data_IF_844956036379
#
_entry.id   IF_844956036379
#
_cell.length_a   1.000
_cell.length_b   1.000
_cell.length_c   1.000
_cell.angle_alpha   90.00
_cell.angle_beta   90.00
_cell.angle_gamma   90.00
#
_symmetry.space_group_name_H-M   'P 1'
#
loop_
_entity.id
_entity.type
_entity.pdbx_description
1 polymer ?
#
# COMPACT_ATOMS: atom_id res chain seq x y z
N UNK A 1 -17.21 -5.86 49.26
CA UNK A 1 -15.89 -5.82 48.74
C UNK A 1 -15.58 -6.66 47.62
N UNK A 2 -15.71 -7.97 47.91
CA UNK A 2 -16.02 -9.11 46.78
C UNK A 2 -16.62 -8.66 45.30
N UNK A 3 -17.54 -7.84 45.36
CA UNK A 3 -18.18 -7.76 44.44
C UNK A 3 -17.87 -6.37 43.56
N UNK A 4 -17.16 -5.63 44.18
CA UNK A 4 -16.83 -4.64 43.42
C UNK A 4 -14.83 -5.02 43.06
N UNK A 5 -13.86 -5.72 43.67
CA UNK A 5 -12.96 -6.55 43.10
C UNK A 5 -13.56 -7.24 41.95
N UNK A 6 -14.61 -8.46 42.09
CA UNK A 6 -14.78 -8.95 40.60
C UNK A 6 -15.33 -8.02 39.52
N UNK A 7 -15.88 -6.65 39.79
CA UNK A 7 -16.48 -5.92 38.50
C UNK A 7 -15.25 -5.02 38.54
N UNK A 8 -14.24 -4.70 38.86
CA UNK A 8 -12.97 -4.26 38.62
C UNK A 8 -12.37 -5.42 37.98
N UNK A 9 -11.96 -6.30 38.24
CA UNK A 9 -10.89 -7.14 37.60
C UNK A 9 -11.86 -7.53 35.94
N UNK A 10 -13.34 -7.90 35.60
CA UNK A 10 -13.73 -7.87 34.92
C UNK A 10 -13.79 -6.91 33.83
N UNK A 11 -14.02 -5.26 34.19
CA UNK A 11 -13.70 -4.03 33.62
C UNK A 11 -12.25 -4.13 32.94
N UNK A 12 -11.49 -4.55 33.76
CA UNK A 12 -9.64 -4.54 33.32
C UNK A 12 -9.22 -5.34 32.18
N UNK A 13 -10.00 -6.72 32.44
CA UNK A 13 -10.11 -7.42 31.17
C UNK A 13 -10.73 -7.19 30.42
N UNK A 14 -11.76 -6.45 30.40
CA UNK A 14 -12.40 -5.93 28.76
C UNK A 14 -11.46 -4.60 28.27
N UNK A 15 -11.08 -3.92 29.37
CA UNK A 15 -10.05 -2.82 28.64
C UNK A 15 -8.55 -3.38 27.70
N UNK A 16 -7.93 -4.29 28.40
CA UNK A 16 -6.94 -4.97 27.57
C UNK A 16 -6.89 -6.01 26.74
N UNK A 17 -8.52 -7.01 26.58
CA UNK A 17 -8.65 -7.85 25.93
C UNK A 17 -9.89 -7.22 24.45
N UNK A 18 -10.77 -6.21 24.72
CA UNK A 18 -12.25 -6.63 24.40
C UNK A 18 -12.16 -4.41 23.63
N UNK A 19 -11.47 -3.88 24.05
CA UNK A 19 -11.20 -2.60 23.89
C UNK A 19 -10.41 -2.22 22.34
N UNK A 20 -11.01 -1.94 21.52
CA UNK A 20 -9.23 -1.73 20.23
C UNK A 20 -8.02 -0.89 21.08
N UNK A 21 -8.54 0.29 21.66
CA UNK A 21 -7.58 1.21 22.11
C UNK A 21 -6.64 0.68 23.43
N UNK A 22 -7.44 -0.02 24.24
CA UNK A 22 -7.14 -1.00 25.32
C UNK A 22 -6.14 -1.73 24.91
N UNK A 23 -6.05 -2.83 24.32
CA UNK A 23 -5.74 -3.57 23.43
C UNK A 23 -4.50 -3.40 22.86
N UNK A 24 -4.39 -2.61 22.13
CA UNK A 24 -3.44 -1.92 21.79
C UNK A 24 -2.45 -1.17 22.54
N UNK A 25 -2.92 0.22 23.59
CA UNK A 25 -1.94 0.42 23.97
C UNK A 25 -1.57 -0.09 25.59
N UNK A 26 -2.46 -0.56 26.27
CA UNK A 26 -2.21 -0.84 27.66
C UNK A 26 -1.37 -2.08 27.49
N UNK A 27 -0.22 -2.03 28.37
CA UNK A 27 0.82 -3.26 28.74
C UNK A 27 -0.22 -4.45 29.87
N UNK A 28 -0.62 -3.44 30.73
CA UNK A 28 -1.20 -4.00 31.80
C UNK A 28 -1.85 -3.14 32.84
N UNK A 29 -3.23 -3.70 33.62
CA UNK A 29 -3.83 -3.01 35.14
C UNK A 29 -3.39 -3.61 36.38
N UNK A 30 -2.87 -2.36 37.48
CA UNK A 30 -3.06 -2.85 38.31
C UNK A 30 -3.87 -2.22 39.18
N UNK A 31 -4.87 -2.72 40.29
CA UNK A 31 -5.65 -1.77 41.30
C UNK A 31 -5.33 -2.74 42.67
N UNK A 32 -6.00 -1.65 43.16
CA UNK A 32 -6.55 -1.81 44.89
C UNK A 32 -7.76 -1.52 45.02
N UNK A 33 -8.24 -2.61 46.42
CA UNK A 33 -9.76 -1.67 46.57
C UNK A 33 -9.25 -1.22 47.99
N UNK A 34 -9.70 -0.48 48.51
CA UNK A 34 -9.51 -0.15 50.00
C UNK A 34 -11.27 0.58 50.84
N UNK A 35 -12.13 -0.72 51.37
CA UNK A 35 -12.96 -0.29 51.99
C UNK A 35 -12.99 0.97 53.14
N UNK A 36 -13.94 1.78 52.69
CA UNK A 36 -14.20 2.86 53.82
C UNK A 36 -15.19 3.29 54.03
N UNK A 37 -16.27 3.35 55.51
CA UNK A 37 -17.24 3.04 56.12
C UNK A 37 -18.45 3.13 54.97
N UNK A 38 -18.33 3.93 54.14
CA UNK A 38 -19.88 4.13 53.46
C UNK A 38 -19.48 3.72 52.37
N UNK A 39 -18.33 3.18 51.66
CA UNK A 39 -17.83 3.44 50.29
C UNK A 39 -16.67 2.15 49.96
N UNK A 40 -16.35 1.94 48.74
CA UNK A 40 -14.80 1.52 48.33
C UNK A 40 -14.15 2.57 47.65
N UNK A 41 -12.92 2.45 47.67
CA UNK A 41 -11.98 3.66 47.48
C UNK A 41 -11.35 2.70 46.10
N UNK A 42 -11.08 2.57 45.02
CA UNK A 42 -9.67 1.94 44.31
C UNK A 42 -9.18 2.86 43.60
N UNK A 43 -8.21 2.04 43.23
CA UNK A 43 -6.79 2.82 43.48
C UNK A 43 -6.50 2.26 41.65
N UNK A 44 -6.44 3.03 40.21
CA UNK A 44 -5.90 2.10 39.47
C UNK A 44 -4.72 2.51 38.88
N UNK A 45 -4.02 1.33 38.43
CA UNK A 45 -3.00 2.09 38.20
C UNK A 45 -2.49 1.37 36.57
N UNK A 46 -2.53 2.71 35.24
CA UNK A 46 -2.25 1.70 34.24
C UNK A 46 -0.89 1.55 33.81
N UNK A 47 -0.51 0.45 33.16
CA UNK A 47 1.13 0.46 32.28
C UNK A 47 0.83 0.93 30.75
N UNK A 48 1.65 1.81 30.16
CA UNK A 48 0.69 1.46 28.76
C UNK A 48 2.10 0.97 28.00
N UNK A 49 1.97 0.60 26.56
CA UNK A 49 2.96 -0.02 25.99
C UNK A 49 3.34 0.69 24.31
N UNK A 50 2.50 1.93 24.56
CA UNK A 50 2.54 3.23 23.90
C UNK A 50 2.43 4.55 23.82
N UNK A 51 3.38 5.15 23.53
CA UNK A 51 3.29 6.39 23.74
C UNK A 51 2.66 7.10 22.97
N UNK A 52 2.17 8.58 23.46
CA UNK A 52 0.91 9.32 23.64
C UNK A 52 0.63 9.61 22.07
N UNK A 53 2.44 9.90 21.32
CA UNK A 53 2.27 10.55 20.09
C UNK A 53 1.92 8.96 19.09
N UNK A 54 1.99 7.87 19.32
CA UNK A 54 1.67 6.56 18.53
C UNK A 54 0.45 6.95 18.83
N UNK A 55 -0.38 6.93 19.86
CA UNK A 55 -1.89 6.52 20.00
C UNK A 55 -2.49 8.14 19.14
N UNK A 56 -1.94 9.17 19.10
CA UNK A 56 -2.51 10.33 18.41
C UNK A 56 -2.24 10.06 17.52
N UNK A 57 -1.26 8.99 16.28
CA UNK A 57 -0.76 8.69 15.16
C UNK A 57 -1.95 7.79 13.95
N UNK A 58 -2.95 7.07 14.88
CA UNK A 58 -3.76 6.37 15.12
C UNK A 58 -5.01 6.95 13.83
N UNK A 59 -4.70 6.71 12.19
CA UNK A 59 -5.99 7.50 11.41
C UNK A 59 -7.10 6.55 11.42
N UNK A 60 -7.98 6.70 11.40
CA UNK A 60 -9.57 6.33 11.55
C UNK A 60 -9.75 6.21 9.92
N UNK A 61 -9.89 5.04 9.85
CA UNK A 61 -10.69 4.49 8.34
C UNK A 61 -11.91 3.88 8.20
N UNK A 62 -12.51 4.05 7.13
CA UNK A 62 -13.74 3.47 7.05
C UNK A 62 -14.10 3.03 5.63
N UNK A 63 -13.73 1.56 5.31
CA UNK A 63 -14.10 1.00 4.15
C UNK A 63 -12.73 0.76 3.29
N UNK A 64 -12.86 0.23 2.44
CA UNK A 64 -11.54 -0.29 1.52
C UNK A 64 -10.84 0.66 1.20
N UNK A 65 -11.57 1.55 0.30
CA UNK A 65 -11.24 2.77 -0.11
C UNK A 65 -10.05 3.57 0.52
N UNK A 66 -10.96 4.15 1.98
CA UNK A 66 -10.14 4.73 2.57
C UNK A 66 -8.65 4.26 3.48
N UNK A 67 -8.59 2.68 3.65
CA UNK A 67 -7.25 2.03 3.72
C UNK A 67 -6.77 1.86 2.85
N UNK A 68 -7.63 2.26 1.64
CA UNK A 68 -5.96 1.90 0.18
C UNK A 68 -5.41 3.05 0.54
N UNK A 69 -6.47 4.19 0.43
CA UNK A 69 -5.44 5.65 0.30
C UNK A 69 -4.66 5.88 1.56
N UNK A 70 -4.86 5.53 2.75
CA UNK A 70 -3.91 6.25 3.90
C UNK A 70 -3.07 4.90 3.47
N UNK A 71 -2.85 3.66 2.87
CA UNK A 71 -1.61 2.36 2.62
C UNK A 71 -0.91 3.57 1.14
N UNK A 72 -1.58 4.21 0.35
CA UNK A 72 -0.65 5.06 -0.57
C UNK A 72 0.14 5.60 -0.02
N UNK A 73 -0.82 6.90 0.75
CA UNK A 73 0.08 7.69 1.41
C UNK A 73 1.23 7.19 2.32
N UNK A 74 1.13 6.46 2.97
CA UNK A 74 2.37 5.68 3.97
C UNK A 74 3.04 5.14 2.31
N UNK A 75 3.07 4.54 1.71
CA UNK A 75 4.08 4.30 0.53
C UNK A 75 4.62 5.32 -0.03
N UNK A 76 3.91 6.67 -0.69
CA UNK A 76 4.41 7.38 -1.36
C UNK A 76 5.58 8.79 0.18
N UNK A 77 5.05 8.87 1.02
CA UNK A 77 6.41 9.21 2.11
C UNK A 77 7.30 8.16 2.39
N UNK A 78 7.49 6.89 1.86
CA UNK A 78 8.07 5.78 2.66
C UNK A 78 8.07 5.58 3.95
N UNK A 79 6.94 5.40 4.81
CA UNK A 79 6.59 5.41 6.26
C UNK A 79 6.76 4.34 6.38
N UNK A 80 7.52 4.32 7.63
CA UNK A 80 7.99 2.93 8.08
C UNK A 80 6.67 1.98 8.95
N UNK A 81 5.54 2.94 9.24
CA UNK A 81 4.12 2.41 10.05
C UNK A 81 3.10 2.98 9.41
N UNK A 82 1.96 2.64 9.63
CA UNK A 82 1.09 3.05 9.48
C UNK A 82 -0.02 1.77 10.65
N UNK A 83 -0.72 3.02 11.52
CA UNK A 83 -1.88 2.73 12.02
C UNK A 83 -3.02 3.04 11.83
N UNK A 84 -3.86 1.81 11.58
CA UNK A 84 -5.48 2.14 10.97
C UNK A 84 -6.17 2.18 12.49
N UNK A 85 -7.70 2.98 12.71
CA UNK A 85 -8.28 2.02 13.01
C UNK A 85 -9.88 1.72 12.36
N UNK A 86 -10.19 0.37 12.03
CA UNK A 86 -11.42 0.52 11.19
C UNK A 86 -12.14 0.10 12.14
N UNK A 87 -13.73 0.16 11.81
CA UNK A 87 -14.74 -0.10 12.22
C UNK A 87 -15.61 -0.72 11.05
N UNK A 88 -15.96 -1.90 12.11
CA UNK A 88 -16.70 -3.35 11.26
C UNK A 88 -15.80 -3.56 10.14
N UNK A 89 -14.27 -4.20 10.74
CA UNK A 89 -13.67 -5.36 10.24
C UNK A 89 -13.92 -6.59 10.81
N UNK A 90 -14.22 -7.23 9.32
CA UNK A 90 -14.18 -8.85 9.57
C UNK A 90 -13.27 -9.47 8.81
N UNK A 91 -12.46 -8.65 7.96
CA UNK A 91 -11.41 -9.39 7.61
C UNK A 91 -10.01 -10.27 8.24
N UNK A 92 -8.94 -10.38 7.63
CA UNK A 92 -7.72 -10.91 7.87
C UNK A 92 -6.34 -9.81 7.83
N UNK A 93 -5.59 -10.39 8.16
CA UNK A 93 -4.10 -10.08 7.47
C UNK A 93 -3.59 -10.31 5.86
N UNK A 94 -4.56 -11.78 5.69
CA UNK A 94 -4.16 -11.66 4.18
C UNK A 94 -4.59 -10.29 3.51
N UNK A 95 -6.31 -9.97 3.77
CA UNK A 95 -6.79 -8.53 3.45
C UNK A 95 -6.16 -7.82 3.19
N UNK A 96 -5.13 -7.20 4.48
CA UNK A 96 -4.61 -5.94 4.45
C UNK A 96 -3.26 -5.94 3.38
N UNK A 97 -2.52 -7.34 3.56
CA UNK A 97 -1.52 -7.56 2.65
C UNK A 97 -2.00 -7.56 1.59
N UNK A 98 -3.09 -7.42 0.64
CA UNK A 98 -3.08 -7.19 -0.23
C UNK A 98 -3.65 -6.02 -0.96
N UNK A 99 -4.19 -5.61 0.40
CA UNK A 99 -4.31 -4.14 -0.18
C UNK A 99 -3.24 -3.21 -0.53
N UNK A 100 -2.28 -3.51 0.51
CA UNK A 100 -0.58 -2.90 0.76
C UNK A 100 -0.08 -3.39 -0.62
N UNK A 101 0.00 -4.51 -1.11
CA UNK A 101 0.44 -4.90 -2.71
C UNK A 101 -0.31 -3.98 -3.85
N UNK A 102 -1.72 -3.86 -4.01
CA UNK A 102 -2.45 -2.94 -4.42
C UNK A 102 -2.08 -1.06 -4.71
N UNK A 103 -2.02 -0.96 -3.28
CA UNK A 103 -1.89 0.68 -2.95
C UNK A 103 -0.27 0.49 -3.54
N UNK A 104 0.89 0.01 -3.19
CA UNK A 104 2.11 -0.02 -4.03
C UNK A 104 2.19 0.00 -5.57
N UNK A 105 1.00 -0.94 -6.13
CA UNK A 105 1.05 -1.03 -7.70
C UNK A 105 0.28 0.34 -8.36
N UNK A 106 -0.75 1.26 -7.25
CA UNK A 106 -1.13 2.33 -7.76
C UNK A 106 -0.40 3.75 -7.87
N UNK A 107 0.98 3.83 -6.99
CA UNK A 107 1.71 4.41 -6.69
C UNK A 107 3.18 4.45 -7.58
N UNK A 108 2.92 4.38 -8.91
CA UNK A 108 4.26 3.43 -9.35
C UNK A 108 5.12 4.55 -9.35
N UNK A 109 5.27 5.90 -9.42
CA UNK A 109 6.57 6.65 -9.43
C UNK A 109 7.31 6.78 -7.82
N UNK A 110 6.68 6.16 -6.84
CA UNK A 110 6.92 5.30 -5.78
C UNK A 110 7.64 4.01 -5.66
N UNK A 111 6.92 3.16 -6.25
CA UNK A 111 7.26 1.53 -6.18
C UNK A 111 8.56 1.28 -6.81
N UNK A 112 9.58 1.62 -5.37
CA UNK A 112 11.00 1.59 -5.22
C UNK A 112 11.58 0.48 -4.68
N UNK A 113 10.68 -1.01 -4.61
CA UNK A 113 11.01 -2.03 -3.97
C UNK A 113 9.62 -2.18 -3.19
N UNK A 114 9.09 -3.37 -3.44
CA UNK A 114 8.09 -3.63 -2.74
C UNK A 114 8.68 -3.99 -0.75
N UNK A 115 7.91 -3.11 -0.04
CA UNK A 115 8.04 -3.70 1.67
C UNK A 115 7.75 -4.90 2.19
N UNK A 116 8.16 -5.35 3.23
CA UNK A 116 8.29 -6.35 3.80
C UNK A 116 7.09 -5.87 5.02
N UNK A 117 6.00 -6.57 4.87
CA UNK A 117 4.87 -6.44 5.74
C UNK A 117 4.88 -7.20 7.08
N UNK A 118 4.47 -6.19 8.10
CA UNK A 118 4.60 -6.90 9.49
C UNK A 118 3.09 -6.71 10.01
N UNK A 119 2.22 -7.54 10.73
CA UNK A 119 0.89 -6.88 10.71
C UNK A 119 0.48 -7.61 12.29
N UNK A 120 -0.35 -6.52 12.89
CA UNK A 120 -0.79 -6.66 14.50
C UNK A 120 -2.10 -6.32 14.34
N UNK A 121 -2.93 -7.14 14.72
CA UNK A 121 -4.48 -6.80 14.85
C UNK A 121 -5.27 -6.62 15.97
N UNK A 122 -5.39 -5.75 16.64
CA UNK A 122 -5.97 -5.42 18.12
C UNK A 122 -6.80 -4.87 18.18
N UNK A 123 -8.13 -5.32 19.23
CA UNK A 123 -8.18 -7.14 19.79
C UNK A 123 -8.18 -8.17 19.13
N UNK A 124 -7.55 -9.48 19.05
CA UNK A 124 -7.86 -10.65 18.27
C UNK A 124 -9.45 -10.65 17.40
N UNK A 125 -10.09 -10.54 18.08
CA UNK A 125 -11.91 -10.70 18.12
C UNK A 125 -12.63 -8.71 18.13
N UNK A 126 -13.90 -9.12 17.65
CA UNK A 126 -14.60 -7.83 17.41
C UNK A 126 -14.54 -7.42 16.35
N UNK A 127 -15.42 -6.07 16.25
CA UNK A 127 -15.92 -6.02 14.85
C UNK A 127 -15.22 -4.29 14.55
N UNK A 128 -14.53 -3.64 15.39
CA UNK A 128 -13.85 -2.23 16.00
C UNK A 128 -12.55 -3.01 16.23
N UNK A 129 -11.19 -2.15 15.17
CA UNK A 129 -9.97 -2.74 15.55
C UNK A 129 -8.92 -2.15 14.94
N UNK A 130 -7.86 -2.34 15.49
CA UNK A 130 -6.79 -1.18 15.23
C UNK A 130 -5.70 -2.65 14.72
N UNK A 131 -5.01 -1.94 13.60
CA UNK A 131 -4.54 -2.82 12.42
C UNK A 131 -3.24 -1.71 12.47
N UNK A 132 -2.29 -2.78 13.39
CA UNK A 132 -0.72 -2.06 13.02
C UNK A 132 -0.12 -2.24 12.04
N UNK A 133 0.21 -1.58 10.80
CA UNK A 133 0.94 -2.35 9.70
C UNK A 133 2.63 -1.69 9.47
N UNK A 134 3.50 -2.55 9.44
CA UNK A 134 4.81 -1.82 9.91
C UNK A 134 5.35 -2.60 8.26
N UNK A 135 6.26 -1.57 8.11
CA UNK A 135 6.78 -1.64 6.36
C UNK A 135 8.42 -1.59 6.46
N UNK A 136 8.66 -2.36 6.20
CA UNK A 136 10.12 -2.41 5.93
C UNK A 136 10.84 -2.66 4.47
N UNK A 137 10.90 -1.42 4.52
CA UNK A 137 11.71 -1.55 2.83
C UNK A 137 13.22 -2.19 2.62
N UNK A 138 13.19 -2.50 1.30
CA UNK A 138 14.61 -2.70 0.95
C UNK A 138 16.17 -2.05 0.94
N UNK A 139 15.64 -0.28 1.00
CA UNK A 139 16.33 0.59 0.74
C UNK A 139 15.97 1.46 2.17
N UNK A 140 17.32 2.36 2.46
CA UNK A 140 17.07 3.51 3.32
C UNK A 140 16.12 4.59 2.84
N UNK A 141 15.35 4.99 3.88
CA UNK A 141 14.36 6.54 3.34
C UNK A 141 14.90 7.29 2.76
N UNK A 142 16.29 7.90 3.16
CA UNK A 142 16.79 9.03 1.89
C UNK A 142 16.87 8.30 0.92
N UNK A 143 18.07 7.35 0.67
CA UNK A 143 18.02 6.96 -1.01
C UNK A 143 16.33 6.53 -1.61
N UNK A 144 15.49 6.10 -0.98
CA UNK A 144 14.23 5.93 -1.78
C UNK A 144 14.04 7.67 -1.71
N UNK A 145 13.99 8.07 -1.10
CA UNK A 145 13.70 9.90 -0.82
C UNK A 145 13.98 10.34 -2.25
N UNK A 146 15.65 10.32 -2.59
CA UNK A 146 16.78 10.52 -3.37
C UNK A 146 15.87 10.05 -5.20
N UNK A 147 16.02 8.73 -4.96
CA UNK A 147 15.30 8.07 -6.14
C UNK A 147 14.07 8.19 -6.65
N UNK A 148 13.23 8.65 -5.99
CA UNK A 148 11.72 9.25 -5.97
C UNK A 148 11.83 10.23 -6.86
N UNK A 149 13.05 11.17 -6.39
CA UNK A 149 13.17 12.73 -6.66
C UNK A 149 13.60 12.61 -8.01
N UNK A 150 14.75 11.95 -8.28
CA UNK A 150 15.31 11.52 -9.94
C UNK A 150 14.26 11.02 -11.15
N UNK A 151 13.42 10.25 -10.49
CA UNK A 151 12.96 9.79 -10.73
C UNK A 151 11.28 10.44 -11.70
N UNK A 152 11.06 11.42 -10.29
CA UNK A 152 9.93 12.76 -10.79
C UNK A 152 10.36 13.88 -11.96
N UNK A 153 11.69 13.85 -11.43
CA UNK A 153 12.31 14.95 -12.39
C UNK A 153 12.75 13.87 -14.01
N UNK A 154 12.99 12.83 -14.13
CA UNK A 154 12.87 12.16 -15.28
C UNK A 154 11.58 11.90 -16.40
N UNK A 155 10.58 11.58 -15.18
CA UNK A 155 9.34 12.17 -15.70
C UNK A 155 8.80 12.79 -16.31
N UNK A 156 9.04 14.11 -15.76
CA UNK A 156 8.39 15.78 -16.10
C UNK A 156 9.42 15.98 -17.56
N UNK A 157 10.73 15.15 -17.42
CA UNK A 157 11.42 15.76 -18.74
C UNK A 157 10.87 15.12 -19.55
N UNK A 158 11.06 13.81 -19.83
CA UNK A 158 10.58 12.86 -20.81
C UNK A 158 8.88 13.24 -21.43
N UNK A 159 8.11 13.85 -20.86
CA UNK A 159 6.89 13.81 -21.08
C UNK A 159 6.31 16.01 -21.22
N UNK A 160 7.47 16.57 -21.20
CA UNK A 160 7.29 17.69 -21.05
C UNK A 160 6.83 18.34 -22.41
N UNK A 161 7.10 17.79 -23.29
CA UNK A 161 7.13 18.19 -24.77
C UNK A 161 5.49 17.19 -24.82
N UNK A 162 5.24 16.56 -24.45
CA UNK A 162 3.51 15.82 -25.01
C UNK A 162 2.44 16.64 -24.49
N UNK A 163 2.76 17.27 -23.45
CA UNK A 163 1.95 18.18 -22.98
C UNK A 163 1.71 19.69 -22.87
N UNK A 164 2.60 20.11 -23.99
CA UNK A 164 3.01 21.17 -24.40
C UNK A 164 2.25 21.87 -25.41
N UNK A 165 1.76 23.51 -25.27
CA UNK A 165 0.73 23.87 -26.30
C UNK A 165 -0.83 23.74 -26.50
N UNK A 166 -1.39 22.94 -24.88
CA UNK A 166 -2.47 22.02 -24.60
C UNK A 166 -2.83 20.96 -25.39
N UNK A 167 -2.17 20.67 -25.97
CA UNK A 167 -1.50 18.90 -26.48
C UNK A 167 -2.72 18.36 -25.33
N UNK A 168 -3.23 17.27 -25.62
CA UNK A 168 -4.24 16.01 -25.25
C UNK A 168 -3.34 14.86 -25.80
N UNK A 169 -2.75 14.12 -24.07
CA UNK A 169 -1.46 13.00 -24.72
C UNK A 169 -2.47 11.70 -25.18
N UNK A 170 -1.96 10.49 -25.11
CA UNK A 170 -2.74 9.35 -25.28
C UNK A 170 -1.69 8.48 -24.83
N UNK A 171 -2.33 7.31 -24.61
CA UNK A 171 -1.59 6.26 -24.38
C UNK A 171 -0.68 5.71 -25.21
N UNK A 172 -1.04 5.72 -26.50
CA UNK A 172 0.54 5.47 -27.36
C UNK A 172 1.57 6.82 -27.44
N UNK A 173 1.48 7.70 -26.67
CA UNK A 173 2.33 8.67 -26.80
C UNK A 173 3.19 8.01 -25.26
N UNK A 174 2.93 7.66 -24.45
CA UNK A 174 3.86 7.00 -23.08
C UNK A 174 4.33 5.66 -23.53
N UNK A 175 3.50 4.88 -24.63
CA UNK A 175 4.58 3.74 -25.18
C UNK A 175 5.52 3.56 -25.99
N UNK A 176 5.58 4.90 -26.49
CA UNK A 176 6.90 5.40 -27.11
C UNK A 176 7.81 5.97 -27.03
N UNK A 177 7.58 6.40 -25.86
CA UNK A 177 8.52 7.26 -24.85
C UNK A 177 9.16 6.10 -24.32
N UNK A 178 8.53 4.90 -23.35
CA UNK A 178 9.25 4.13 -22.80
C UNK A 178 9.98 3.17 -23.81
N UNK A 179 9.87 2.94 -24.77
CA UNK A 179 10.30 2.05 -26.17
C UNK A 179 11.49 2.89 -26.55
N UNK A 180 11.44 4.29 -26.53
CA UNK A 180 12.74 5.00 -26.54
C UNK A 180 13.71 4.87 -25.53
N UNK A 181 13.18 5.06 -24.43
CA UNK A 181 13.98 5.00 -23.50
C UNK A 181 14.54 3.63 -22.80
N UNK A 182 13.95 2.27 -23.33
CA UNK A 182 14.66 1.06 -23.23
C UNK A 182 14.12 -0.27 -23.31
N UNK A 183 14.28 -1.09 -22.70
CA UNK A 183 13.87 -2.55 -23.45
C UNK A 183 13.41 -3.06 -22.31
N UNK A 184 12.70 -4.47 -22.38
CA UNK A 184 12.22 -6.00 -21.74
C UNK A 184 13.91 -6.67 -21.60
N UNK A 185 14.21 -6.96 -20.52
CA UNK A 185 15.03 -7.55 -20.20
C UNK A 185 14.88 -8.14 -18.43
N UNK A 186 14.46 -9.99 -18.94
CA UNK A 186 13.75 -10.91 -17.63
C UNK A 186 14.83 -10.90 -16.64
N UNK A 187 15.85 -10.52 -16.62
CA UNK A 187 17.03 -10.37 -15.69
C UNK A 187 17.10 -8.94 -14.84
N UNK A 188 16.82 -8.17 -15.45
CA UNK A 188 16.50 -6.60 -15.37
C UNK A 188 16.32 -6.31 -13.75
N UNK A 189 16.20 -5.00 -13.56
CA UNK A 189 15.21 -4.91 -11.97
C UNK A 189 13.99 -4.44 -12.22
N UNK A 190 12.60 -4.80 -10.90
CA UNK A 190 11.80 -4.35 -10.90
C UNK A 190 10.97 -3.14 -10.65
N UNK A 191 11.95 -2.53 -11.06
CA UNK A 191 11.84 -1.02 -9.86
C UNK A 191 11.32 -0.48 -12.34
N UNK A 192 10.80 0.76 -11.29
CA UNK A 192 10.63 2.09 -12.66
C UNK A 192 11.89 3.07 -12.84
N UNK A 193 12.25 3.07 -11.38
CA UNK A 193 13.72 3.35 -11.01
C UNK A 193 15.40 2.76 -12.11
N UNK A 194 14.89 0.99 -11.70
CA UNK A 194 16.21 0.24 -12.35
C UNK A 194 15.67 0.32 -13.88
N UNK A 195 14.57 0.73 -14.20
CA UNK A 195 13.90 0.93 -16.35
C UNK A 195 15.08 2.41 -16.53
N UNK A 196 14.32 3.17 -16.23
CA UNK A 196 15.13 4.94 -16.55
C UNK A 196 16.60 4.71 -16.23
N UNK A 197 16.94 4.25 -15.18
CA UNK A 197 18.73 4.39 -15.11
C UNK A 197 19.04 3.70 -15.35
N UNK A 198 18.67 2.03 -15.93
CA UNK A 198 19.50 1.30 -16.71
C UNK A 198 19.39 0.87 -18.19
N UNK A 199 17.96 1.65 -18.84
CA UNK A 199 17.27 0.87 -19.76
C UNK A 199 16.56 -0.05 -20.14
N UNK A 200 16.75 -0.73 -19.02
CA UNK A 200 15.89 -2.53 -18.87
C UNK A 200 15.23 -2.66 -18.12
N UNK A 201 14.31 -3.47 -17.53
CA UNK A 201 13.62 -3.71 -16.80
C UNK A 201 12.91 -5.37 -17.05
N UNK A 202 12.67 -6.28 -15.73
CA UNK A 202 11.64 -7.27 -16.26
C UNK A 202 10.46 -6.60 -16.37
N UNK A 203 9.35 -7.80 -16.18
CA UNK A 203 7.86 -7.09 -16.76
C UNK A 203 7.62 -6.37 -15.54
N UNK A 204 7.79 -6.51 -14.49
CA UNK A 204 7.50 -5.65 -13.39
C UNK A 204 7.52 -4.40 -12.89
N UNK A 205 8.83 -4.16 -13.37
CA UNK A 205 9.78 -3.15 -13.37
C UNK A 205 9.31 -1.98 -15.23
N UNK A 206 9.12 -2.43 -16.07
CA UNK A 206 8.76 -2.28 -17.45
C UNK A 206 7.30 -1.58 -17.20
N UNK A 207 6.42 -2.60 -16.62
CA UNK A 207 4.94 -2.09 -16.25
C UNK A 207 5.06 -1.05 -15.56
N UNK A 208 5.65 -0.75 -14.53
CA UNK A 208 5.84 0.02 -13.37
C UNK A 208 6.10 1.38 -14.02
N UNK A 209 7.51 1.40 -14.63
CA UNK A 209 7.72 2.18 -16.03
C UNK A 209 6.64 3.32 -16.80
N UNK A 210 6.11 1.89 -17.22
CA UNK A 210 4.58 2.78 -18.20
C UNK A 210 3.90 3.09 -16.86
N UNK A 211 3.41 2.51 -16.12
CA UNK A 211 2.12 3.11 -15.37
C UNK A 211 2.68 4.73 -14.79
N UNK A 212 3.78 4.68 -14.60
CA UNK A 212 4.80 5.93 -14.26
C UNK A 212 4.57 6.99 -15.22
N UNK A 213 4.97 6.68 -16.39
CA UNK A 213 4.54 7.68 -17.74
C UNK A 213 3.46 8.03 -17.76
N UNK A 214 2.76 7.17 -17.69
CA UNK A 214 0.82 7.25 -17.94
C UNK A 214 0.62 8.51 -16.58
N UNK A 215 0.62 8.04 -15.15
CA UNK A 215 0.60 8.96 -14.43
C UNK A 215 0.60 10.12 -14.45
N UNK A 216 2.10 10.63 -14.73
CA UNK A 216 2.86 11.92 -14.99
C UNK A 216 1.54 12.62 -15.86
N UNK A 217 1.22 11.75 -17.36
CA UNK A 217 0.40 11.90 -18.44
C UNK A 217 -0.62 12.09 -18.30
N UNK A 218 -1.30 11.91 -16.97
CA UNK A 218 -2.70 12.14 -16.19
C UNK A 218 -3.67 11.02 -17.36
N UNK A 219 -2.81 9.48 -17.51
CA UNK A 219 -3.70 8.89 -18.38
C UNK A 219 -3.98 7.77 -17.49
N UNK A 220 -5.62 6.95 -17.05
CA UNK A 220 -5.59 6.20 -16.46
C UNK A 220 -4.94 4.59 -17.01
N UNK A 221 -4.21 4.05 -16.13
CA UNK A 221 -3.30 2.58 -16.39
C UNK A 221 -3.25 1.87 -14.47
N UNK A 222 -3.22 0.92 -14.74
CA UNK A 222 -2.92 0.03 -13.53
C UNK A 222 -2.21 -1.11 -14.49
N UNK A 223 -1.35 -1.41 -13.04
CA UNK A 223 -0.41 -2.46 -12.90
C UNK A 223 -0.93 -3.21 -12.69
N UNK A 224 -1.10 -4.73 -13.87
CA UNK A 224 -2.16 -5.87 -13.76
C UNK A 224 -0.90 -7.15 -13.32
N UNK A 225 -0.88 -7.90 -12.74
CA UNK A 225 -0.08 -9.24 -11.98
C UNK A 225 -0.66 -10.88 -12.11
N UNK A 226 -0.33 -11.38 -12.78
CA UNK A 226 -1.29 -12.88 -13.22
C UNK A 226 0.19 -13.82 -13.75
N UNK A 227 -0.16 -14.78 -14.79
CA UNK A 227 0.76 -15.49 -15.11
C UNK A 227 0.66 -15.59 -16.72
N UNK A 228 1.79 -15.36 -17.35
CA UNK A 228 2.30 -16.18 -18.94
C UNK A 228 2.79 -17.24 -19.31
N UNK A 229 1.88 -18.27 -20.25
CA UNK A 229 2.66 -19.24 -20.23
C UNK A 229 2.82 -20.05 -18.47
N UNK A 230 2.41 -19.83 -17.85
CA UNK A 230 2.95 -20.57 -16.10
C UNK A 230 3.63 -19.56 -15.96
N UNK A 231 4.05 -18.63 -16.00
CA UNK A 231 5.12 -18.13 -15.48
C UNK A 231 4.11 -16.72 -14.76
N UNK A 232 5.40 -16.13 -13.43
CA UNK A 232 4.67 -15.18 -13.03
C UNK A 232 4.86 -13.93 -13.98
N UNK A 233 3.98 -12.83 -14.37
CA UNK A 233 3.94 -12.18 -15.09
C UNK A 233 3.29 -10.57 -14.96
N UNK A 234 3.96 -9.78 -15.40
CA UNK A 234 3.22 -8.35 -15.38
C UNK A 234 2.69 -7.69 -16.30
N UNK A 235 2.00 -7.32 -16.18
CA UNK A 235 1.30 -6.02 -17.58
C UNK A 235 0.46 -4.88 -17.31
N UNK A 236 -0.35 -4.17 -18.01
CA UNK A 236 -0.62 -2.96 -17.46
C UNK A 236 -2.02 -3.25 -18.17
N UNK A 237 -3.09 -2.24 -17.56
CA UNK A 237 -4.58 -2.30 -18.00
C UNK A 237 -4.64 -0.80 -18.08
N UNK A 238 -4.93 0.04 -19.60
CA UNK A 238 -5.18 1.28 -20.04
C UNK A 238 -6.62 1.61 -20.47
N UNK A 239 -6.52 3.26 -20.04
CA UNK A 239 -8.73 3.64 -20.26
C UNK A 239 -7.77 4.06 -22.29
N UNK A 240 -8.44 3.62 -22.74
CA UNK A 240 -8.72 3.65 -23.91
C UNK A 240 -9.48 5.09 -24.88
N UNK A 241 -9.95 5.14 -25.82
CA UNK A 241 -11.18 5.82 -26.13
C UNK A 241 -12.42 4.84 -26.71
N UNK A 242 -11.69 2.90 -26.52
CA UNK A 242 -12.60 2.00 -26.79
C UNK A 242 -13.23 1.60 -25.72
N UNK A 243 -12.82 1.49 -24.66
CA UNK A 243 -12.78 1.67 -22.90
C UNK A 243 -10.80 1.20 -22.35
N UNK A 244 -11.48 0.23 -21.72
CA UNK A 244 -10.34 -0.73 -20.52
C UNK A 244 -9.83 -1.27 -21.62
N UNK A 245 -8.34 -1.72 -22.03
CA UNK A 245 -7.96 -2.63 -22.82
C UNK A 245 -6.31 -3.17 -21.97
N UNK A 246 -6.09 -4.09 -22.26
CA UNK A 246 -4.49 -4.66 -21.74
C UNK A 246 -3.28 -4.66 -22.95
N UNK A 247 -2.40 -4.20 -21.92
CA UNK A 247 -1.28 -3.97 -22.94
C UNK A 247 0.15 -4.13 -21.94
N UNK A 248 0.80 -4.93 -22.86
CA UNK A 248 1.67 -5.78 -22.17
C UNK A 248 3.52 -4.99 -22.90
N UNK A 249 3.76 -3.79 -22.52
CA UNK A 249 5.11 -3.54 -22.75
C UNK A 249 6.29 -4.44 -23.06
N UNK A 250 6.54 -5.44 -22.40
CA UNK A 250 7.93 -6.42 -22.19
C UNK A 250 7.92 -7.86 -23.50
N UNK A 251 6.19 -7.57 -24.26
CA UNK A 251 6.02 -8.69 -25.49
C UNK A 251 6.95 -7.81 -26.97
N UNK A 252 7.48 -8.95 -27.85
CA UNK A 252 7.67 -7.92 -29.08
C UNK A 252 6.90 -6.97 -29.55
N UNK A 253 7.37 -6.18 -30.68
CA UNK A 253 6.41 -5.28 -31.18
C UNK A 253 5.73 -5.43 -32.09
N UNK A 254 5.69 -7.13 -32.79
CA UNK A 254 4.51 -7.53 -33.49
C UNK A 254 3.22 -7.80 -33.16
N UNK A 255 4.18 -8.57 -31.33
CA UNK A 255 3.03 -8.87 -30.56
C UNK A 255 1.95 -7.40 -30.01
N UNK A 256 2.78 -6.22 -29.74
CA UNK A 256 2.36 -5.65 -28.86
C UNK A 256 0.89 -4.78 -29.36
N UNK A 257 0.30 -5.44 -28.86
CA UNK A 257 -1.45 -4.68 -29.09
C UNK A 257 -2.12 -4.00 -27.83
N UNK A 258 -3.43 -3.22 -27.98
CA UNK A 258 -4.42 -3.28 -27.53
C UNK A 258 -5.14 -4.48 -27.06
N UNK A 259 -5.67 -5.35 -25.84
CA UNK A 259 -5.95 -6.79 -26.07
C UNK A 259 -7.26 -6.44 -25.09
N UNK A 260 -8.70 -7.14 -25.45
CA UNK A 260 -9.55 -6.99 -24.58
C UNK A 260 -9.19 -8.62 -23.50
N UNK A 261 -10.04 -8.47 -22.61
CA UNK A 261 -9.97 -9.88 -21.43
C UNK A 261 -10.35 -10.98 -22.51
N UNK A 262 -10.89 -11.25 -22.93
CA UNK A 262 -10.55 -12.62 -23.75
C UNK A 262 -9.81 -12.59 -24.99
N UNK A 263 -9.05 -12.27 -25.34
CA UNK A 263 -8.21 -12.08 -26.61
C UNK A 263 -7.04 -12.18 -25.37
N UNK A 264 -6.69 -11.73 -24.31
CA UNK A 264 -5.50 -11.79 -23.09
C UNK A 264 -5.95 -13.32 -22.75
N UNK A 265 -6.68 -13.69 -21.97
CA UNK A 265 -6.71 -15.59 -22.09
C UNK A 265 -6.15 -15.95 -22.86
N UNK A 266 -6.86 -15.93 -24.43
CA UNK A 266 -6.33 -16.74 -25.61
C UNK A 266 -5.04 -16.67 -26.02
N UNK A 267 -4.04 -15.61 -25.02
CA UNK A 267 -2.72 -15.57 -25.50
C UNK A 267 -2.35 -16.36 -24.28
N UNK A 268 -2.60 -16.58 -23.26
CA UNK A 268 -1.95 -17.82 -21.94
C UNK A 268 -2.30 -16.81 -20.90
N UNK A 269 -2.44 -15.65 -20.89
CA UNK A 269 -2.16 -14.87 -19.81
C UNK A 269 -3.26 -15.19 -18.69
#
# INVERSE_FOLDING_TARGET
TENVELFLSDACLEVVQEDPLGAYCVEFIKYTVDPVVAYSEAHIAITYRRTREQVASIVQATGVTAIRGELKSALTSFAAERVLRISYFEEDEAFIRELVRQAYYDVPACALGMPAVELSIYPASGRQRIVEILLDYPLERAELEERRDDLAWELELLTRDLTAGGRTPQVTDALQVLLEEGSYDPEGGATPYDFFSAGAANSEGLSLAFAALCQELKLSCHVAQGTLEGEPHFWTVVQTGEGWRHLDPSVPEEDRRFHTDQELQELGY
#
